data_IF_233235140040
#
_entry.id   IF_233235140040
#
_cell.length_a   1.000
_cell.length_b   1.000
_cell.length_c   1.000
_cell.angle_alpha   90.00
_cell.angle_beta   90.00
_cell.angle_gamma   90.00
#
_symmetry.space_group_name_H-M   'P 1'
#
loop_
_entity.id
_entity.type
_entity.pdbx_description
1 polymer ?
#
# COMPACT_ATOMS: atom_id res chain seq x y z
N UNK A 1 -42.54 25.74 33.97
CA UNK A 1 -41.53 26.75 33.12
C UNK A 1 -39.95 26.72 33.34
N UNK A 2 -38.90 26.04 32.40
CA UNK A 2 -37.66 25.54 32.57
C UNK A 2 -37.20 24.15 33.27
N UNK A 3 -37.50 23.72 32.14
CA UNK A 3 -36.76 22.15 31.25
C UNK A 3 -36.27 23.08 30.30
N UNK A 4 -35.16 23.08 29.83
CA UNK A 4 -34.20 23.54 28.98
C UNK A 4 -32.51 24.50 29.06
N UNK A 5 -32.30 24.44 30.13
CA UNK A 5 -31.14 24.46 30.08
C UNK A 5 -29.69 23.08 30.25
N UNK A 6 -29.85 21.98 29.77
CA UNK A 6 -28.87 21.10 29.72
C UNK A 6 -28.05 21.36 28.85
N UNK A 7 -26.51 22.14 28.85
CA UNK A 7 -25.68 22.46 28.16
C UNK A 7 -25.42 20.73 27.39
N UNK A 8 -25.67 20.70 26.14
CA UNK A 8 -25.08 19.83 24.90
C UNK A 8 -23.69 20.25 25.00
N UNK A 9 -22.45 19.81 26.12
CA UNK A 9 -21.41 19.40 26.32
C UNK A 9 -20.98 18.42 24.62
N UNK A 10 -20.83 19.39 23.58
CA UNK A 10 -20.62 18.36 22.26
C UNK A 10 -19.11 17.52 22.97
N UNK A 11 -19.92 16.49 22.64
CA UNK A 11 -18.34 15.46 23.29
C UNK A 11 -17.54 15.10 22.19
N UNK A 12 -16.79 16.34 22.22
CA UNK A 12 -15.27 15.89 21.50
C UNK A 12 -14.49 15.13 21.75
N UNK A 13 -14.31 13.75 20.97
CA UNK A 13 -13.31 13.20 20.79
C UNK A 13 -12.04 13.88 21.30
N UNK A 14 -11.44 13.64 22.53
CA UNK A 14 -9.82 14.04 22.66
C UNK A 14 -9.33 12.68 22.31
N UNK A 15 -7.89 13.27 21.86
CA UNK A 15 -6.81 12.11 21.69
C UNK A 15 -5.28 12.68 22.24
N UNK A 16 -4.84 12.12 23.25
CA UNK A 16 -3.57 12.27 23.96
C UNK A 16 -2.28 11.28 23.63
N UNK A 17 -0.94 11.43 23.28
CA UNK A 17 -0.20 10.94 23.68
C UNK A 17 0.18 10.55 24.97
N UNK A 18 0.30 9.47 26.20
CA UNK A 18 0.41 9.44 27.26
C UNK A 18 1.84 8.99 27.50
N UNK A 19 2.62 8.37 26.77
CA UNK A 19 4.31 7.73 26.93
C UNK A 19 4.53 7.60 25.60
N UNK A 20 5.65 8.14 25.47
CA UNK A 20 6.62 7.70 24.35
C UNK A 20 7.78 7.12 25.09
N UNK A 21 8.20 6.24 24.54
CA UNK A 21 9.78 5.74 25.08
C UNK A 21 10.51 5.04 23.59
N UNK A 22 11.97 5.58 23.75
CA UNK A 22 12.86 5.21 22.77
C UNK A 22 13.58 3.44 23.92
N UNK A 23 13.36 2.75 23.44
CA UNK A 23 14.13 1.38 24.11
C UNK A 23 15.25 1.23 23.63
N UNK A 24 15.45 1.48 22.14
CA UNK A 24 16.63 1.64 20.97
C UNK A 24 16.45 2.35 19.93
N UNK A 25 17.39 2.49 19.23
CA UNK A 25 17.27 2.59 17.53
C UNK A 25 16.26 2.12 16.71
N UNK A 26 15.91 0.67 17.34
CA UNK A 26 15.34 -0.31 16.27
C UNK A 26 14.27 -0.39 17.05
N UNK A 27 13.56 0.53 18.55
CA UNK A 27 12.81 -0.57 18.84
C UNK A 27 11.88 0.87 20.43
N UNK A 28 11.02 1.92 18.99
CA UNK A 28 10.35 2.90 19.68
C UNK A 28 8.95 2.44 20.01
N UNK A 29 8.51 3.31 21.37
CA UNK A 29 7.20 2.19 22.09
C UNK A 29 6.26 3.94 22.19
N UNK A 30 5.22 3.99 21.46
CA UNK A 30 4.11 4.83 22.03
C UNK A 30 2.46 4.08 22.65
N UNK A 31 2.25 5.07 23.63
CA UNK A 31 0.65 4.87 24.21
C UNK A 31 -0.27 6.08 23.94
N UNK A 32 -1.10 5.91 23.55
CA UNK A 32 -2.19 6.62 23.00
C UNK A 32 -3.48 6.75 23.77
N UNK A 33 -3.94 7.49 23.98
CA UNK A 33 -5.14 7.24 24.75
C UNK A 33 -6.28 8.08 24.30
N UNK A 34 -7.76 7.60 23.64
CA UNK A 34 -8.62 8.24 23.21
C UNK A 34 -10.27 7.85 23.60
N UNK A 35 -10.30 9.31 24.25
CA UNK A 35 -11.68 9.23 25.19
C UNK A 35 -12.31 10.51 24.57
N UNK A 36 -13.55 11.05 25.54
CA UNK A 36 -14.99 9.68 25.55
C UNK A 36 -15.43 9.50 23.61
N UNK A 37 -15.41 7.76 24.04
CA UNK A 37 -15.91 6.85 22.94
C UNK A 37 -17.32 6.43 23.53
N UNK A 38 -18.18 6.27 22.21
CA UNK A 38 -19.35 5.17 22.57
C UNK A 38 -19.08 4.00 22.53
N UNK A 39 -20.33 3.47 23.22
CA UNK A 39 -20.29 2.00 23.45
C UNK A 39 -19.53 1.26 22.14
N UNK A 40 -19.18 0.56 21.95
CA UNK A 40 -18.81 -0.36 20.45
C UNK A 40 -17.57 0.83 19.61
N UNK A 41 -17.67 1.90 19.71
CA UNK A 41 -16.61 2.64 19.12
C UNK A 41 -15.66 2.62 19.17
N UNK A 42 -14.83 2.59 20.36
CA UNK A 42 -13.54 1.91 20.67
C UNK A 42 -13.50 0.56 19.99
N UNK A 43 -13.64 -0.11 19.93
CA UNK A 43 -13.49 -1.55 18.72
C UNK A 43 -13.40 -1.35 17.85
N UNK A 44 -14.48 -0.63 16.88
CA UNK A 44 -14.63 -0.49 15.84
C UNK A 44 -12.88 0.37 15.04
N UNK A 45 -12.53 1.41 16.08
CA UNK A 45 -11.51 2.03 15.74
C UNK A 45 -10.16 1.81 16.07
N UNK A 46 -10.34 0.56 17.29
CA UNK A 46 -9.09 -0.32 17.61
C UNK A 46 -8.75 -1.39 16.53
N UNK A 47 -9.51 -2.14 15.80
CA UNK A 47 -9.68 -2.93 14.79
C UNK A 47 -9.06 -2.95 13.85
N UNK A 48 -10.07 -1.47 13.65
CA UNK A 48 -9.39 -0.77 12.24
C UNK A 48 -8.06 -0.56 12.22
N UNK A 49 -7.48 0.55 13.06
CA UNK A 49 -6.28 1.07 13.14
C UNK A 49 -5.06 -0.25 13.50
N UNK A 50 -5.19 -0.85 14.23
CA UNK A 50 -4.76 -2.48 14.71
C UNK A 50 -4.47 -2.98 12.78
N UNK A 51 -5.47 -3.29 12.33
CA UNK A 51 -5.03 -3.99 10.43
C UNK A 51 -4.58 -2.98 9.87
N UNK A 52 -4.76 -1.43 9.54
CA UNK A 52 -4.00 -0.56 8.82
C UNK A 52 -2.52 -0.55 9.07
N UNK A 53 -2.55 -0.82 10.76
CA UNK A 53 -0.94 -0.34 10.92
C UNK A 53 -0.14 -1.25 10.14
N UNK A 54 -0.60 -2.70 10.15
CA UNK A 54 0.14 -3.47 10.49
C UNK A 54 0.28 -4.00 8.75
N UNK A 55 -0.58 -3.52 8.09
CA UNK A 55 -0.99 -4.15 6.57
C UNK A 55 -0.39 -2.71 5.42
N UNK A 56 -0.86 -1.59 6.07
CA UNK A 56 -0.81 -0.42 5.21
C UNK A 56 0.31 0.79 5.08
N UNK A 57 1.02 0.77 6.72
CA UNK A 57 2.04 1.24 6.68
C UNK A 57 3.20 1.01 5.88
N UNK A 58 3.23 2.24 4.55
CA UNK A 58 4.61 2.03 3.85
C UNK A 58 5.80 1.72 4.28
N UNK A 59 6.44 0.90 3.68
CA UNK A 59 7.74 0.94 4.68
C UNK A 59 8.94 1.23 3.08
N UNK A 60 10.51 1.40 3.85
CA UNK A 60 11.33 1.61 3.12
C UNK A 60 12.68 0.27 3.38
N UNK A 61 12.85 -0.55 1.66
CA UNK A 61 13.91 -1.64 2.22
C UNK A 61 14.97 -1.25 0.86
N UNK A 62 16.01 -2.03 0.51
CA UNK A 62 16.54 -1.83 -0.23
C UNK A 62 16.31 -3.56 -0.76
N UNK A 63 16.08 -3.84 -1.86
CA UNK A 63 15.44 -4.97 -2.69
C UNK A 63 15.99 -5.45 -3.73
N UNK A 64 17.27 -4.56 -4.08
CA UNK A 64 18.17 -5.22 -5.03
C UNK A 64 19.58 -4.94 -4.73
N UNK A 65 20.52 -5.80 -4.74
CA UNK A 65 22.17 -5.58 -4.72
C UNK A 65 22.97 -5.98 -6.24
N UNK A 66 23.22 -5.19 -6.95
CA UNK A 66 24.02 -5.32 -8.18
C UNK A 66 25.83 -4.84 -7.66
N UNK A 67 26.68 -6.21 -7.65
CA UNK A 67 28.05 -6.17 -7.54
C UNK A 67 28.66 -5.41 -8.95
N UNK A 68 29.41 -4.53 -8.79
CA UNK A 68 29.97 -3.65 -10.23
C UNK A 68 31.69 -3.85 -10.12
N UNK A 69 32.55 -4.44 -8.79
CA UNK A 69 33.67 -4.16 -8.69
C UNK A 69 34.01 -5.52 -7.99
N UNK A 70 33.70 -6.28 -8.40
CA UNK A 70 34.63 -7.58 -8.09
C UNK A 70 35.81 -8.56 -8.98
N UNK A 71 37.13 -8.44 -8.12
CA UNK A 71 37.62 -8.34 -9.60
C UNK A 71 37.24 -10.38 -9.77
N UNK A 72 36.55 -11.15 -9.18
CA UNK A 72 36.73 -12.66 -9.01
C UNK A 72 34.92 -12.50 -8.39
N UNK A 73 34.00 -12.77 -9.43
CA UNK A 73 32.93 -13.61 -8.17
C UNK A 73 33.07 -14.62 -8.93
N UNK A 74 33.17 -15.73 -7.84
CA UNK A 74 33.80 -17.17 -8.67
C UNK A 74 32.13 -17.89 -8.74
N UNK A 75 32.53 -18.74 -9.94
CA UNK A 75 31.51 -19.47 -10.95
C UNK A 75 30.31 -19.95 -9.69
N UNK A 76 30.61 -20.35 -8.39
CA UNK A 76 29.65 -20.56 -7.42
C UNK A 76 28.90 -19.66 -6.32
N UNK A 77 28.67 -18.54 -7.16
CA UNK A 77 28.27 -17.01 -6.32
C UNK A 77 27.46 -17.21 -4.89
N UNK A 78 28.67 -17.84 -4.37
CA UNK A 78 28.87 -18.10 -2.87
C UNK A 78 29.79 -16.80 -2.73
N UNK A 79 30.84 -16.11 -2.82
CA UNK A 79 31.74 -15.68 -2.33
C UNK A 79 32.41 -14.52 -2.82
N UNK A 80 32.52 -13.37 -2.26
CA UNK A 80 33.57 -12.19 -3.02
C UNK A 80 34.51 -12.03 -2.54
N UNK A 81 35.89 -12.47 -3.18
CA UNK A 81 37.34 -12.27 -2.94
C UNK A 81 37.82 -11.01 -2.27
N UNK A 82 38.46 -11.37 -1.15
CA UNK A 82 38.68 -10.60 0.10
C UNK A 82 37.39 -9.94 0.50
N UNK A 83 36.48 -10.48 0.90
CA UNK A 83 35.21 -10.00 1.61
C UNK A 83 35.16 -11.68 2.72
N UNK A 84 34.96 -11.05 3.91
CA UNK A 84 34.92 -12.38 4.58
C UNK A 84 33.56 -13.22 4.81
N UNK A 85 32.55 -12.15 5.00
CA UNK A 85 30.78 -12.96 4.79
C UNK A 85 30.74 -13.71 3.36
N UNK A 86 29.79 -14.45 3.26
CA UNK A 86 29.17 -14.49 2.06
C UNK A 86 28.58 -13.94 1.77
N UNK A 87 28.05 -14.02 0.08
CA UNK A 87 26.94 -13.49 -0.85
C UNK A 87 25.47 -13.40 0.43
N UNK A 88 25.63 -14.51 0.66
CA UNK A 88 24.30 -14.70 1.56
C UNK A 88 23.74 -13.92 2.76
N UNK A 89 25.21 -13.98 3.64
CA UNK A 89 25.46 -12.92 4.54
C UNK A 89 25.08 -11.39 4.74
N UNK A 90 25.92 -11.21 3.54
CA UNK A 90 25.88 -10.09 3.07
C UNK A 90 24.11 -9.58 2.45
N UNK A 91 23.56 -10.31 1.55
CA UNK A 91 22.22 -9.90 1.28
C UNK A 91 20.97 -9.87 2.67
N UNK A 92 21.46 -10.64 3.86
CA UNK A 92 20.43 -10.94 4.66
C UNK A 92 21.26 -9.93 6.08
N UNK A 93 22.30 -8.88 5.60
CA UNK A 93 22.60 -8.01 6.99
C UNK A 93 22.14 -6.79 6.17
N UNK A 94 22.31 -6.50 4.69
CA UNK A 94 21.23 -5.23 4.24
C UNK A 94 20.14 -5.28 4.14
N UNK A 95 19.70 -6.14 4.15
CA UNK A 95 17.96 -6.54 4.27
C UNK A 95 17.52 -6.14 5.77
N UNK A 96 18.20 -6.49 6.71
CA UNK A 96 18.11 -5.67 8.34
C UNK A 96 17.95 -4.31 8.50
N UNK A 97 18.75 -3.86 7.40
CA UNK A 97 18.57 -2.01 7.52
C UNK A 97 17.66 -1.28 7.41
N UNK A 98 17.47 -0.85 8.58
CA UNK A 98 16.14 0.02 8.38
C UNK A 98 16.34 1.64 7.89
N UNK A 99 15.79 1.90 6.95
CA UNK A 99 15.60 3.04 5.99
C UNK A 99 14.19 3.97 6.78
N UNK A 100 14.23 5.12 6.54
CA UNK A 100 13.30 6.01 6.96
C UNK A 100 13.45 7.43 6.08
N UNK A 101 12.33 7.72 5.82
CA UNK A 101 12.24 9.49 5.03
C UNK A 101 13.22 10.52 5.62
N UNK A 102 13.77 11.02 5.07
CA UNK A 102 14.63 12.55 5.41
C UNK A 102 13.24 13.12 5.50
N UNK A 103 12.86 14.01 6.74
CA UNK A 103 11.96 15.27 6.87
C UNK A 103 11.42 16.49 5.74
N UNK A 104 13.00 16.59 5.00
CA UNK A 104 12.79 17.72 3.96
C UNK A 104 12.17 17.51 2.47
N UNK A 105 12.27 15.72 2.34
CA UNK A 105 12.05 15.61 1.28
C UNK A 105 10.30 14.74 0.68
N UNK A 106 9.80 15.62 0.00
CA UNK A 106 8.34 15.00 -0.58
C UNK A 106 8.83 14.35 -1.85
N UNK A 107 9.55 13.47 -2.28
CA UNK A 107 9.65 12.81 -3.52
C UNK A 107 8.84 11.55 -3.52
N UNK A 108 7.79 11.54 -4.78
CA UNK A 108 6.83 11.04 -5.09
C UNK A 108 7.71 9.82 -6.08
N UNK A 109 8.88 9.74 -6.15
CA UNK A 109 10.12 8.39 -6.07
C UNK A 109 9.35 7.51 -5.48
N UNK A 110 9.05 6.02 -5.86
CA UNK A 110 8.81 5.05 -5.48
C UNK A 110 10.21 4.05 -5.67
N UNK A 111 11.20 4.43 -6.01
CA UNK A 111 12.38 3.71 -6.35
C UNK A 111 13.67 4.95 -6.21
N UNK A 112 14.79 4.11 -5.28
CA UNK A 112 16.12 4.94 -5.36
C UNK A 112 16.79 4.60 -5.19
N UNK A 113 18.03 4.67 -6.10
CA UNK A 113 19.51 4.24 -6.55
C UNK A 113 19.99 4.23 -5.07
N UNK A 114 20.77 3.65 -4.70
CA UNK A 114 21.85 4.05 -3.45
C UNK A 114 23.03 2.91 -3.89
N UNK A 115 24.63 3.78 -3.39
CA UNK A 115 25.55 2.65 -3.69
C UNK A 115 26.49 2.85 -2.14
N UNK A 116 27.69 1.93 -2.33
CA UNK A 116 28.38 1.53 -1.47
C UNK A 116 29.61 1.81 -2.17
N UNK A 117 30.76 2.47 -1.72
CA UNK A 117 31.54 2.35 -2.31
C UNK A 117 33.10 2.25 -1.46
N UNK A 118 33.75 1.57 -1.17
CA UNK A 118 34.59 1.45 0.06
C UNK A 118 35.83 0.50 -0.39
N UNK A 119 37.40 1.35 0.21
CA UNK A 119 38.06 0.54 0.12
C UNK A 119 38.89 0.03 1.35
N UNK A 120 39.25 -1.41 1.19
CA UNK A 120 39.97 -1.86 2.59
C UNK A 120 41.29 -1.92 2.33
N UNK A 121 41.51 -2.74 3.75
CA UNK A 121 40.74 -3.27 4.95
C UNK A 121 40.42 -2.54 6.11
N UNK A 122 39.01 -3.16 5.92
CA UNK A 122 38.03 -2.18 7.10
C UNK A 122 36.53 -2.42 7.15
N UNK A 123 35.58 -2.75 8.19
CA UNK A 123 34.78 -2.49 8.80
C UNK A 123 34.00 -1.98 7.86
N UNK A 124 32.85 -2.58 7.39
CA UNK A 124 31.63 -2.11 6.23
C UNK A 124 30.23 -1.86 7.48
N UNK A 125 29.86 -0.58 7.39
CA UNK A 125 29.04 -0.45 8.39
C UNK A 125 27.35 0.61 7.56
N UNK A 126 26.40 0.57 8.07
CA UNK A 126 25.43 0.66 7.25
C UNK A 126 25.75 2.51 6.76
N UNK A 127 26.40 3.32 7.90
CA UNK A 127 26.76 4.62 7.72
C UNK A 127 27.76 4.30 6.14
N UNK A 128 28.52 3.52 5.82
CA UNK A 128 29.25 3.80 4.47
C UNK A 128 28.08 3.84 3.70
N UNK A 129 26.34 3.20 3.18
CA UNK A 129 25.69 3.74 2.43
C UNK A 129 25.61 4.99 1.94
N UNK A 130 25.66 5.70 0.94
CA UNK A 130 25.37 6.55 0.06
C UNK A 130 24.43 6.50 -0.31
N UNK A 131 23.34 7.34 0.36
CA UNK A 131 21.90 7.24 0.34
C UNK A 131 21.96 8.78 -0.58
N UNK A 132 20.76 8.60 -1.15
CA UNK A 132 20.19 9.95 -1.86
C UNK A 132 19.34 10.74 -0.27
N UNK A 133 19.85 12.42 -0.93
CA UNK A 133 19.31 13.23 0.39
C UNK A 133 17.64 13.10 0.66
N UNK A 134 16.75 12.08 -0.24
CA UNK A 134 15.08 11.96 0.85
C UNK A 134 15.56 10.72 1.59
N UNK A 135 16.54 10.13 1.64
CA UNK A 135 16.48 8.91 2.95
C UNK A 135 17.71 8.89 3.73
N UNK A 136 16.93 8.40 5.01
CA UNK A 136 17.97 8.32 6.44
C UNK A 136 18.07 7.28 7.11
N UNK A 137 19.13 6.64 7.40
CA UNK A 137 19.26 5.28 8.20
C UNK A 137 18.97 5.68 9.60
N UNK A 138 18.73 4.67 10.02
CA UNK A 138 17.86 4.06 10.98
C UNK A 138 18.86 4.61 12.08
N UNK A 139 19.89 3.46 11.81
CA UNK A 139 20.74 3.39 12.80
C UNK A 139 22.75 2.78 12.13
N UNK A 140 23.25 3.84 12.03
CA UNK A 140 24.44 3.53 11.64
C UNK A 140 25.16 3.00 11.82
N UNK A 141 25.56 1.98 12.86
CA UNK A 141 26.20 1.23 13.42
C UNK A 141 26.02 -0.22 12.77
N UNK A 142 25.05 -0.67 12.22
CA UNK A 142 24.68 -1.78 11.69
C UNK A 142 26.02 -2.80 10.91
N UNK A 143 26.47 -3.49 11.12
CA UNK A 143 27.52 -4.26 10.29
C UNK A 143 27.09 -4.56 9.20
N UNK A 144 27.57 -4.38 8.15
CA UNK A 144 27.07 -5.11 6.16
C UNK A 144 28.30 -6.12 5.87
N UNK A 145 29.79 -5.58 6.46
CA UNK A 145 30.46 -6.75 5.90
C UNK A 145 32.08 -6.02 6.19
N UNK A 146 33.20 -6.62 6.63
CA UNK A 146 34.32 -6.81 6.53
C UNK A 146 35.20 -6.83 4.84
N UNK A 147 35.98 -5.87 4.95
CA UNK A 147 36.98 -6.01 3.91
C UNK A 147 38.36 -6.74 4.37
N UNK A 148 39.10 -7.49 4.35
CA UNK A 148 40.11 -8.45 4.65
C UNK A 148 41.16 -8.14 4.41
N UNK A 149 41.03 -7.82 2.90
CA UNK A 149 41.99 -7.07 2.18
C UNK A 149 42.18 -5.96 1.45
N UNK A 150 43.44 -5.38 0.86
CA UNK A 150 43.37 -4.60 0.34
C UNK A 150 42.63 -3.86 -0.92
N UNK A 151 41.00 -4.14 -1.09
CA UNK A 151 40.45 -4.64 -2.48
C UNK A 151 39.58 -3.46 -2.23
N UNK A 152 38.96 -2.88 -3.26
CA UNK A 152 37.82 -2.20 -3.25
C UNK A 152 36.33 -2.43 -3.21
N UNK A 153 35.58 -2.54 -2.77
CA UNK A 153 34.18 -3.19 -2.94
C UNK A 153 33.07 -1.89 -3.19
N UNK A 154 32.28 -2.12 -4.67
CA UNK A 154 31.43 -1.21 -4.96
C UNK A 154 30.34 -1.56 -4.97
N UNK A 155 29.14 -1.72 -4.81
CA UNK A 155 27.75 -2.34 -4.41
C UNK A 155 27.01 -1.35 -4.69
N UNK A 156 25.79 -1.27 -6.23
CA UNK A 156 24.49 -0.99 -6.38
C UNK A 156 23.60 -1.50 -5.87
N UNK A 157 22.91 -0.41 -4.94
CA UNK A 157 21.61 -0.87 -4.10
C UNK A 157 20.27 -0.11 -4.87
N UNK A 158 19.12 -1.18 -5.31
CA UNK A 158 17.97 -0.48 -5.10
C UNK A 158 17.15 -0.43 -3.97
N UNK A 159 16.78 1.18 -3.54
CA UNK A 159 15.63 0.68 -2.64
C UNK A 159 14.62 1.44 -3.23
N UNK A 160 13.67 0.47 -2.45
CA UNK A 160 12.08 0.67 -3.16
C UNK A 160 10.90 1.06 -2.10
N UNK A 161 10.53 2.06 -1.90
CA UNK A 161 9.18 2.08 -1.08
C UNK A 161 8.30 1.34 -0.85
N UNK A 162 7.48 0.18 -0.03
CA UNK A 162 6.69 -0.38 -0.55
C UNK A 162 5.36 -0.18 0.31
N UNK A 163 4.46 -0.36 -0.25
CA UNK A 163 2.79 -0.21 0.13
C UNK A 163 2.29 -1.73 -0.02
N UNK A 164 2.09 -2.10 1.60
CA UNK A 164 1.18 -3.48 1.71
C UNK A 164 1.88 -4.30 0.80
N UNK A 165 1.29 -5.27 0.79
CA UNK A 165 1.52 -6.82 0.47
C UNK A 165 1.78 -6.71 -1.24
N UNK A 166 2.92 -5.65 -1.73
CA UNK A 166 2.98 -6.28 -2.87
C UNK A 166 4.17 -7.33 -3.06
N UNK A 167 3.12 -8.34 -3.98
CA UNK A 167 3.19 -9.20 -4.79
C UNK A 167 4.43 -8.42 -5.64
N UNK A 168 6.10 -8.91 -5.73
CA UNK A 168 6.78 -8.44 -6.84
C UNK A 168 6.42 -8.09 -7.76
N UNK A 169 6.84 -7.09 -8.01
CA UNK A 169 7.25 -6.54 -9.67
C UNK A 169 8.23 -6.94 -10.19
N UNK A 170 8.09 -8.19 -10.74
CA UNK A 170 9.01 -9.06 -11.54
C UNK A 170 9.40 -8.15 -12.35
N UNK A 171 8.67 -7.54 -13.40
CA UNK A 171 8.73 -6.74 -14.66
C UNK A 171 10.08 -5.80 -14.76
N UNK A 172 10.14 -4.90 -13.56
CA UNK A 172 11.30 -3.77 -13.64
C UNK A 172 12.90 -4.28 -13.07
N UNK A 173 13.09 -5.26 -12.36
CA UNK A 173 14.44 -5.18 -11.80
C UNK A 173 15.37 -5.23 -13.03
N UNK A 174 16.97 -4.84 -13.03
CA UNK A 174 17.58 -5.26 -14.37
C UNK A 174 18.03 -6.60 -13.80
N UNK A 175 18.59 -7.64 -15.48
CA UNK A 175 19.06 -8.45 -15.42
C UNK A 175 20.25 -8.96 -14.94
N UNK A 176 20.73 -8.15 -14.07
CA UNK A 176 22.20 -8.12 -13.21
C UNK A 176 22.05 -7.94 -11.95
N UNK A 177 22.40 -8.78 -11.21
CA UNK A 177 22.47 -9.02 -9.29
C UNK A 177 21.63 -9.43 -8.62
N UNK A 178 21.46 -9.95 -7.35
CA UNK A 178 20.64 -10.29 -6.53
C UNK A 178 19.30 -9.29 -6.07
N UNK A 179 18.19 -10.35 -6.21
CA UNK A 179 17.50 -9.68 -5.52
C UNK A 179 17.37 -9.99 -4.42
N UNK A 180 16.66 -8.95 -3.21
CA UNK A 180 16.80 -9.45 -1.51
C UNK A 180 15.50 -9.42 -1.42
N UNK A 181 14.60 -10.09 -0.48
CA UNK A 181 13.56 -10.62 -0.01
C UNK A 181 13.02 -8.82 0.92
N UNK A 182 12.06 -8.68 0.42
CA UNK A 182 11.54 -7.28 0.76
C UNK A 182 11.58 -7.22 2.33
N UNK A 183 11.75 -6.52 3.50
CA UNK A 183 11.41 -7.01 5.26
C UNK A 183 11.15 -5.49 5.40
N UNK A 184 10.26 -4.83 5.23
CA UNK A 184 9.56 -3.40 5.21
C UNK A 184 8.64 -3.70 6.54
N UNK A 185 8.99 -4.19 7.78
CA UNK A 185 8.10 -4.44 8.69
C UNK A 185 8.20 -2.67 9.77
N UNK A 186 7.82 -1.63 9.27
CA UNK A 186 7.52 -0.37 10.44
C UNK A 186 7.34 -0.41 11.33
N UNK A 187 5.72 -1.46 11.78
CA UNK A 187 5.30 -1.76 13.24
C UNK A 187 5.67 -2.91 13.52
N UNK A 188 6.03 -3.51 14.40
CA UNK A 188 6.62 -4.40 14.96
C UNK A 188 5.21 -5.01 15.91
N UNK A 189 4.60 -4.18 16.94
CA UNK A 189 3.50 -5.32 17.21
C UNK A 189 2.57 -3.73 18.00
N UNK A 190 1.49 -3.82 17.87
CA UNK A 190 0.25 -3.02 18.66
C UNK A 190 -0.79 -4.31 19.19
N UNK A 191 -1.13 -3.10 20.34
CA UNK A 191 -1.98 -3.33 21.62
C UNK A 191 -3.24 -2.77 21.57
N UNK A 192 -4.42 -2.90 21.82
CA UNK A 192 -5.41 -2.25 22.29
C UNK A 192 -6.08 -2.92 23.38
N UNK A 193 -6.47 -1.72 24.50
CA UNK A 193 -7.00 -2.55 25.14
C UNK A 193 -8.37 -1.30 25.73
N UNK A 194 -9.25 -1.74 26.02
CA UNK A 194 -10.70 -0.97 25.71
C UNK A 194 -11.45 -1.30 27.22
N UNK A 195 -11.54 -0.11 27.69
CA UNK A 195 -12.02 0.50 28.99
C UNK A 195 -13.26 0.95 29.04
N UNK A 196 -14.30 0.33 29.68
CA UNK A 196 -15.62 1.04 30.31
C UNK A 196 -15.43 2.37 31.55
N UNK A 197 -16.47 3.57 30.78
CA UNK A 197 -15.87 4.62 31.71
C UNK A 197 -17.27 4.64 31.98
N UNK A 198 -18.07 4.60 33.03
CA UNK A 198 -19.75 4.87 33.74
C UNK A 198 -20.30 3.74 32.83
N UNK A 199 -21.72 3.84 32.51
CA UNK A 199 -22.59 2.96 31.71
C UNK A 199 -22.54 2.93 29.85
N UNK A 200 -22.39 4.24 29.26
CA UNK A 200 -22.61 4.58 28.17
C UNK A 200 -20.86 4.31 27.33
N UNK A 201 -20.29 5.38 28.02
CA UNK A 201 -18.74 5.61 27.62
C UNK A 201 -17.65 4.85 27.32
N UNK A 202 -17.05 4.53 26.70
CA UNK A 202 -15.61 3.92 26.53
C UNK A 202 -14.36 4.52 25.98
N UNK A 203 -13.34 4.27 26.90
CA UNK A 203 -11.78 4.73 27.05
C UNK A 203 -10.68 3.74 26.20
N UNK A 204 -10.70 3.93 24.60
CA UNK A 204 -9.45 2.97 24.32
C UNK A 204 -8.18 3.87 24.18
N UNK A 205 -7.47 2.60 24.82
CA UNK A 205 -6.01 3.08 24.77
C UNK A 205 -4.81 1.77 24.04
N UNK A 206 -3.85 2.60 22.97
CA UNK A 206 -3.58 1.83 22.08
C UNK A 206 -2.06 2.11 22.79
N UNK A 207 -1.41 0.93 22.13
CA UNK A 207 -0.06 1.06 22.33
C UNK A 207 0.71 -0.16 21.20
N UNK A 208 1.66 0.95 20.57
CA UNK A 208 2.33 0.70 19.59
C UNK A 208 3.91 0.82 19.63
N UNK A 209 4.51 -0.73 18.86
CA UNK A 209 5.85 -0.34 18.83
C UNK A 209 6.30 -0.41 17.37
N UNK A 210 7.48 0.23 16.73
CA UNK A 210 8.28 0.82 15.69
C UNK A 210 8.90 0.29 15.60
N UNK A 211 10.09 -0.22 14.33
CA UNK A 211 11.25 -0.36 13.76
C UNK A 211 12.18 0.60 13.88
N UNK A 212 11.70 2.29 14.20
CA UNK A 212 12.46 3.31 13.87
C UNK A 212 12.35 3.88 12.42
N UNK A 213 11.53 3.47 11.50
CA UNK A 213 11.60 3.98 10.82
C UNK A 213 10.90 4.88 10.95
N UNK A 214 9.62 4.63 11.64
CA UNK A 214 8.74 6.16 11.91
C UNK A 214 8.55 6.23 13.42
N UNK A 215 7.96 7.10 13.63
CA UNK A 215 7.74 7.04 15.31
C UNK A 215 6.24 6.67 15.43
N UNK A 216 5.84 6.04 16.83
CA UNK A 216 5.20 5.59 17.15
C UNK A 216 3.62 6.51 16.63
N UNK A 217 3.82 8.32 17.19
CA UNK A 217 2.45 8.49 16.56
C UNK A 217 2.60 9.12 15.00
N UNK A 218 3.90 9.40 14.48
CA UNK A 218 3.49 9.43 12.70
C UNK A 218 2.78 8.20 12.04
N UNK A 219 3.66 7.03 12.42
CA UNK A 219 2.84 5.42 12.26
C UNK A 219 1.39 6.05 12.06
N UNK A 220 1.06 6.19 13.52
CA UNK A 220 -0.80 5.87 13.86
C UNK A 220 -1.51 7.67 13.06
N UNK A 221 -0.47 8.40 13.13
CA UNK A 221 -1.04 9.42 12.11
C UNK A 221 -1.44 8.92 10.25
N UNK A 222 -0.34 8.21 9.78
CA UNK A 222 -0.47 7.68 8.41
C UNK A 222 -1.23 6.68 8.37
N UNK A 223 -1.67 5.79 9.59
CA UNK A 223 -2.72 4.45 9.36
C UNK A 223 -3.97 5.65 9.33
N UNK A 224 -4.21 6.10 10.25
CA UNK A 224 -5.72 7.21 10.33
C UNK A 224 -5.86 8.09 8.74
N UNK A 225 -4.84 8.50 8.28
CA UNK A 225 -5.15 8.95 6.66
C UNK A 225 -5.39 7.90 5.85
N UNK A 226 -4.98 6.63 6.15
CA UNK A 226 -4.96 5.47 5.18
C UNK A 226 -6.67 5.28 5.15
N UNK A 227 -7.12 4.94 6.57
CA UNK A 227 -8.53 4.82 6.80
C UNK A 227 -9.02 6.02 6.45
N UNK A 228 -9.05 7.25 6.57
CA UNK A 228 -9.89 8.45 5.45
C UNK A 228 -9.61 8.05 4.39
N UNK A 229 -8.74 7.43 3.24
CA UNK A 229 -8.48 7.21 2.22
C UNK A 229 -9.57 6.49 1.50
N UNK A 230 -9.14 5.57 2.52
CA UNK A 230 -10.35 4.11 1.88
C UNK A 230 -11.68 4.35 2.34
N UNK A 231 -12.27 5.19 3.31
CA UNK A 231 -13.55 5.70 3.62
C UNK A 231 -14.06 6.89 2.79
N UNK A 232 -13.25 7.69 2.13
CA UNK A 232 -13.55 8.35 1.61
C UNK A 232 -14.07 8.26 -0.11
N UNK A 233 -14.03 6.93 -0.48
CA UNK A 233 -14.57 6.90 -2.12
C UNK A 233 -16.29 6.78 -1.64
N UNK A 234 -16.37 6.51 -0.72
CA UNK A 234 -18.26 6.18 -0.14
C UNK A 234 -19.08 7.54 0.14
N UNK A 235 -18.19 8.39 0.29
CA UNK A 235 -18.41 10.22 0.22
C UNK A 235 -18.44 10.73 -0.82
N UNK A 236 -18.03 10.50 -2.08
CA UNK A 236 -17.74 10.79 -3.42
C UNK A 236 -18.54 10.59 -4.38
N UNK A 237 -19.55 9.56 -3.71
CA UNK A 237 -20.45 9.30 -5.31
C UNK A 237 -21.41 9.95 -5.07
N UNK A 238 -22.50 10.98 -4.38
CA UNK A 238 -23.25 12.09 -4.24
C UNK A 238 -22.76 13.06 -5.12
N UNK A 239 -21.59 13.71 -5.66
CA UNK A 239 -21.15 14.78 -6.38
C UNK A 239 -20.14 14.93 -7.50
N UNK A 240 -19.87 13.30 -8.38
CA UNK A 240 -19.65 13.41 -9.32
C UNK A 240 -20.98 13.74 -10.42
N UNK A 241 -20.98 15.17 -10.88
CA UNK A 241 -21.73 15.29 -12.29
C UNK A 241 -20.32 15.11 -13.06
N UNK A 242 -19.89 13.99 -13.15
CA UNK A 242 -18.74 14.03 -14.61
C UNK A 242 -19.24 14.68 -15.66
N UNK A 243 -18.10 16.02 -15.66
CA UNK A 243 -18.63 16.30 -17.05
C UNK A 243 -18.26 15.69 -18.23
N UNK A 244 -19.32 15.28 -18.60
CA UNK A 244 -19.61 14.55 -20.44
C UNK A 244 -18.80 15.11 -21.44
N UNK A 245 -17.75 15.55 -21.04
CA UNK A 245 -16.54 16.26 -22.03
C UNK A 245 -15.86 15.25 -22.15
N UNK A 246 -15.61 14.13 -21.87
CA UNK A 246 -14.57 12.90 -22.30
C UNK A 246 -14.70 11.75 -22.68
N UNK A 247 -16.14 11.81 -23.64
CA UNK A 247 -17.04 10.01 -23.79
C UNK A 247 -17.03 10.41 -25.51
N UNK A 248 -16.75 12.02 -26.18
CA UNK A 248 -17.11 12.20 -27.59
C UNK A 248 -15.28 11.59 -28.10
N UNK A 249 -14.40 11.32 -27.51
CA UNK A 249 -13.05 10.86 -28.14
C UNK A 249 -12.99 9.18 -27.87
N UNK A 250 -13.86 8.77 -27.17
CA UNK A 250 -13.98 7.14 -27.65
C UNK A 250 -13.87 6.53 -28.58
N UNK A 251 -14.39 7.06 -29.76
CA UNK A 251 -14.81 6.09 -31.20
C UNK A 251 -13.75 6.60 -31.79
N UNK A 252 -12.92 7.46 -31.39
CA UNK A 252 -11.38 7.51 -32.50
C UNK A 252 -10.05 7.09 -32.68
N UNK A 253 -9.86 6.13 -31.59
CA UNK A 253 -7.90 5.74 -30.68
C UNK A 253 -8.17 4.10 -31.00
N UNK A 254 -8.59 3.06 -31.82
CA UNK A 254 -7.94 1.81 -32.08
C UNK A 254 -6.94 1.79 -32.41
N UNK A 255 -5.69 2.12 -31.77
CA UNK A 255 -4.70 2.36 -32.31
C UNK A 255 -3.50 2.90 -30.98
N UNK A 256 -3.38 2.60 -29.98
CA UNK A 256 -2.59 3.07 -28.93
C UNK A 256 -2.22 2.37 -27.71
N UNK A 257 -1.02 2.19 -27.52
CA UNK A 257 -0.76 1.27 -25.71
C UNK A 257 -1.22 2.34 -24.90
N UNK A 258 -2.27 1.47 -24.02
CA UNK A 258 -2.73 2.19 -22.47
C UNK A 258 -1.72 2.31 -22.10
N UNK A 259 -2.23 3.55 -21.17
CA UNK A 259 -1.33 4.01 -19.84
C UNK A 259 -1.80 3.34 -18.93
N UNK A 260 -0.51 3.29 -17.87
CA UNK A 260 -1.14 2.10 -16.81
C UNK A 260 -2.76 2.71 -15.47
N UNK A 261 -2.90 4.06 -15.66
CA UNK A 261 -4.34 4.53 -15.30
C UNK A 261 -5.62 4.17 -16.03
N UNK A 262 -5.61 4.00 -17.25
CA UNK A 262 -6.42 3.30 -18.14
C UNK A 262 -6.86 1.88 -18.16
N UNK A 263 -5.33 0.92 -17.89
CA UNK A 263 -5.76 -0.42 -17.52
C UNK A 263 -6.05 -0.63 -16.29
N UNK A 264 -5.87 0.25 -15.35
CA UNK A 264 -6.51 0.07 -13.99
C UNK A 264 -7.90 0.60 -13.88
N UNK A 265 -8.76 1.14 -14.79
CA UNK A 265 -9.55 1.67 -14.78
C UNK A 265 -10.53 -0.01 -15.51
N UNK A 266 -10.45 0.00 -16.38
CA UNK A 266 -10.81 -0.91 -17.21
C UNK A 266 -10.50 -2.35 -16.34
N UNK A 267 -9.62 -2.78 -15.29
CA UNK A 267 -9.72 -3.37 -14.56
C UNK A 267 -10.99 -3.27 -13.72
N UNK A 268 -11.08 -2.11 -13.10
CA UNK A 268 -12.19 -1.86 -11.54
C UNK A 268 -13.32 -2.15 -12.53
N UNK A 269 -13.81 -1.41 -13.32
CA UNK A 269 -15.00 -1.82 -15.06
C UNK A 269 -15.34 -2.95 -15.12
N UNK A 270 -14.02 -4.03 -14.86
CA UNK A 270 -14.39 -5.38 -15.25
C UNK A 270 -14.66 -5.88 -14.07
N UNK A 271 -14.36 -5.68 -12.92
CA UNK A 271 -14.36 -6.40 -11.68
C UNK A 271 -15.76 -6.06 -10.82
N UNK A 272 -15.82 -4.81 -11.44
CA UNK A 272 -17.86 -4.29 -11.38
C UNK A 272 -18.67 -5.14 -12.20
N UNK A 273 -18.26 -5.57 -13.41
CA UNK A 273 -19.55 -5.63 -14.23
C UNK A 273 -19.44 -7.21 -14.06
N UNK A 274 -18.30 -8.34 -13.39
CA UNK A 274 -18.41 -9.06 -13.02
C UNK A 274 -19.46 -9.85 -11.45
N UNK A 275 -19.57 -8.75 -10.59
CA UNK A 275 -20.44 -8.62 -9.73
C UNK A 275 -22.00 -8.45 -9.86
N UNK A 276 -22.01 -8.00 -11.00
CA UNK A 276 -23.29 -7.59 -11.12
C UNK A 276 -23.91 -9.15 -12.21
N UNK A 277 -25.30 -9.42 -11.42
CA UNK A 277 -25.81 -10.60 -12.31
C UNK A 277 -27.13 -10.32 -13.29
N UNK A 278 -27.18 -10.43 -14.20
CA UNK A 278 -28.14 -9.79 -15.31
C UNK A 278 -29.63 -10.19 -14.66
N UNK A 279 -29.99 -10.93 -13.65
CA UNK A 279 -31.09 -10.93 -12.85
C UNK A 279 -31.15 -9.95 -12.16
N UNK A 280 -30.66 -9.08 -11.06
CA UNK A 280 -30.78 -7.53 -11.12
C UNK A 280 -30.83 -6.62 -11.77
N UNK A 281 -31.28 -6.41 -13.03
CA UNK A 281 -31.32 -5.27 -14.20
C UNK A 281 -32.51 -5.15 -14.03
N UNK A 282 -33.59 -6.49 -13.20
CA UNK A 282 -35.39 -6.04 -13.35
C UNK A 282 -35.44 -6.03 -15.24
N UNK A 283 -34.99 -7.23 -15.72
CA UNK A 283 -35.30 -7.47 -17.09
C UNK A 283 -36.92 -7.93 -17.27
N UNK A 284 -37.50 -8.23 -18.37
CA UNK A 284 -38.16 -8.95 -18.49
C UNK A 284 -38.06 -10.47 -18.66
N UNK A 285 -39.11 -11.28 -18.03
CA UNK A 285 -38.48 -13.07 -17.16
C UNK A 285 -38.41 -13.57 -18.75
N UNK A 286 -39.15 -13.11 -19.99
CA UNK A 286 -38.66 -13.62 -21.42
C UNK A 286 -37.12 -13.39 -21.65
N UNK A 287 -36.23 -12.73 -21.55
CA UNK A 287 -35.02 -12.05 -21.65
C UNK A 287 -34.35 -12.39 -20.63
N UNK A 288 -34.56 -12.43 -19.43
CA UNK A 288 -33.83 -13.12 -18.39
C UNK A 288 -33.64 -14.71 -18.97
N UNK A 289 -34.60 -15.86 -19.07
CA UNK A 289 -34.44 -17.04 -19.68
C UNK A 289 -33.66 -16.98 -21.07
N UNK A 290 -33.69 -15.99 -21.99
CA UNK A 290 -33.42 -16.25 -23.13
C UNK A 290 -31.74 -15.84 -22.60
N UNK A 291 -30.98 -14.81 -21.93
CA UNK A 291 -29.90 -14.55 -21.47
C UNK A 291 -29.28 -15.80 -20.87
N UNK A 292 -30.11 -15.93 -19.88
CA UNK A 292 -29.22 -17.76 -19.29
C UNK A 292 -28.83 -18.86 -19.90
N UNK A 293 -30.20 -18.87 -21.20
CA UNK A 293 -29.71 -20.04 -21.96
C UNK A 293 -28.79 -19.38 -22.87
N UNK A 294 -28.54 -18.73 -23.27
CA UNK A 294 -27.07 -18.26 -24.16
C UNK A 294 -26.02 -17.81 -22.86
N UNK A 295 -25.82 -18.67 -21.80
CA UNK A 295 -25.31 -18.75 -20.47
C UNK A 295 -24.02 -17.28 -20.36
N UNK A 296 -25.36 -16.24 -20.36
CA UNK A 296 -24.71 -14.93 -20.20
C UNK A 296 -25.48 -14.65 -18.80
N UNK A 297 -24.69 -14.55 -17.39
CA UNK A 297 -25.25 -14.44 -15.90
C UNK A 297 -24.59 -13.37 -15.31
N UNK A 298 -23.81 -12.91 -15.66
CA UNK A 298 -23.44 -11.42 -15.65
C UNK A 298 -22.77 -10.14 -16.66
N UNK A 299 -22.94 -8.84 -16.29
CA UNK A 299 -23.02 -7.81 -17.04
C UNK A 299 -21.67 -8.25 -17.81
N UNK A 300 -20.25 -8.79 -17.47
CA UNK A 300 -19.28 -8.51 -18.05
C UNK A 300 -19.32 -9.55 -18.91
N UNK A 301 -20.02 -10.55 -18.94
CA UNK A 301 -20.88 -11.83 -20.65
C UNK A 301 -21.39 -10.88 -21.28
N UNK A 302 -22.08 -10.22 -20.96
CA UNK A 302 -22.67 -9.61 -21.93
C UNK A 302 -22.22 -8.49 -22.72
N UNK A 303 -21.18 -7.55 -21.83
CA UNK A 303 -20.36 -6.63 -22.19
C UNK A 303 -19.42 -7.32 -23.18
N UNK A 304 -18.75 -8.23 -23.45
CA UNK A 304 -17.98 -9.34 -24.36
C UNK A 304 -18.73 -9.46 -25.88
N UNK A 305 -19.73 -9.59 -25.40
CA UNK A 305 -20.59 -9.76 -26.92
C UNK A 305 -20.79 -8.94 -27.48
N UNK A 306 -20.62 -9.30 -29.31
CA UNK A 306 -21.04 -7.80 -30.11
C UNK A 306 -22.29 -7.28 -29.97
N UNK A 307 -22.50 -6.24 -30.29
CA UNK A 307 -23.85 -6.12 -30.60
C UNK A 307 -25.07 -6.99 -31.36
N UNK A 308 -24.17 -7.24 -32.62
CA UNK A 308 -24.84 -8.35 -33.62
C UNK A 308 -25.83 -9.74 -33.07
N UNK A 309 -24.50 -10.44 -32.23
CA UNK A 309 -25.16 -11.46 -31.33
C UNK A 309 -25.88 -11.16 -29.75
N UNK A 310 -26.11 -10.05 -29.32
CA UNK A 310 -27.03 -9.42 -28.69
C UNK A 310 -28.13 -9.16 -29.14
N UNK A 311 -28.74 -8.66 -30.29
CA UNK A 311 -29.78 -8.47 -30.97
C UNK A 311 -30.68 -10.04 -31.16
N UNK A 312 -29.75 -10.97 -31.27
CA UNK A 312 -30.33 -12.39 -32.12
C UNK A 312 -30.68 -13.14 -30.33
N UNK A 313 -30.44 -12.57 -29.22
CA UNK A 313 -30.82 -13.12 -27.85
C UNK A 313 -32.01 -12.92 -27.33
N UNK A 314 -32.15 -11.30 -27.43
CA UNK A 314 -32.91 -10.63 -26.62
C UNK A 314 -33.71 -9.58 -27.69
N UNK A 315 -34.44 -8.93 -27.12
CA UNK A 315 -35.67 -7.45 -27.81
C UNK A 315 -35.21 -6.72 -27.75
N UNK A 316 -35.33 -5.69 -28.27
CA UNK A 316 -34.43 -4.73 -29.00
C UNK A 316 -34.67 -3.53 -27.77
N UNK A 317 -35.73 -3.60 -26.78
CA UNK A 317 -36.23 -2.66 -25.97
C UNK A 317 -35.46 -3.25 -24.66
N UNK A 318 -35.41 -4.33 -24.67
CA UNK A 318 -34.19 -4.74 -23.73
C UNK A 318 -32.66 -4.28 -23.65
N UNK A 319 -32.39 -4.45 -25.09
CA UNK A 319 -30.94 -3.75 -25.35
C UNK A 319 -30.92 -2.52 -25.12
N UNK A 320 -31.54 -1.52 -25.37
CA UNK A 320 -31.89 -0.44 -25.05
C UNK A 320 -32.00 0.12 -23.39
N UNK A 321 -32.67 -0.88 -22.48
CA UNK A 321 -32.81 -0.08 -21.07
C UNK A 321 -30.96 -1.12 -20.45
N UNK A 322 -30.21 -2.22 -20.63
CA UNK A 322 -29.25 -2.31 -20.47
C UNK A 322 -28.18 -1.48 -20.94
N UNK A 323 -28.36 -0.85 -22.03
CA UNK A 323 -27.10 0.60 -22.66
C UNK A 323 -27.82 1.48 -21.59
N UNK A 324 -28.91 2.36 -21.32
CA UNK A 324 -28.92 2.67 -20.28
C UNK A 324 -28.91 2.59 -18.92
N UNK A 325 -28.75 1.30 -18.79
CA UNK A 325 -28.39 0.91 -17.09
C UNK A 325 -27.32 1.06 -17.09
N UNK A 326 -26.32 0.65 -18.51
CA UNK A 326 -24.59 0.90 -17.99
C UNK A 326 -24.13 2.09 -18.09
N UNK A 327 -25.04 3.26 -19.11
CA UNK A 327 -24.75 4.95 -19.29
C UNK A 327 -25.12 5.18 -17.72
N UNK A 328 -25.93 4.74 -17.19
CA UNK A 328 -26.79 5.29 -15.38
C UNK A 328 -25.22 4.99 -14.62
N UNK A 329 -24.94 4.01 -14.90
CA UNK A 329 -23.68 3.09 -14.09
C UNK A 329 -22.64 3.51 -14.25
N UNK A 330 -22.28 4.14 -15.25
CA UNK A 330 -20.97 4.94 -15.60
C UNK A 330 -19.82 3.97 -16.23
N UNK A 331 -20.50 3.22 -16.86
CA UNK A 331 -19.61 1.85 -17.07
C UNK A 331 -19.01 2.20 -18.90
N UNK A 332 -20.39 2.78 -19.61
CA UNK A 332 -19.87 3.25 -20.99
C UNK A 332 -20.23 4.21 -21.23
#
# INVERSE_FOLDING_TARGET
MKKDEVKRIEHIVQWSCVATKEISQHYKYGRFVLCPLREGQAETIAISLRKTLLSEVEGICITHVNVIAAHYISYDFSRIVGVKESVAELLTNLQQIVLKNSADSDSDSDIFDASICVKGPRHITSKDIILPPSLDIVDDTQHIATLALPIELCLELKVERIRGSCLRREDRLPRKGFPIIPLYLPIRKINYSIKSFGETLEILTLEIWTNGSYTPKEALWEACRHLVNLTSIFFNNENQNISLTRTKNMLSSLTKPYSPQEAAELRITAMKLQMIFVEQLHLDPTTLESLQRAKILTLYDLFNKSTKELMKIAKIEDVIKIVAILQKWNII
#
